data_IF_618105405206
#
_entry.id   IF_618105405206
#
_cell.length_a   1.000
_cell.length_b   1.000
_cell.length_c   1.000
_cell.angle_alpha   90.00
_cell.angle_beta   90.00
_cell.angle_gamma   90.00
#
_symmetry.space_group_name_H-M   'P 1'
#
loop_
_entity.id
_entity.type
_entity.pdbx_description
1 polymer ?
#
# COMPACT_ATOMS: atom_id res chain seq x y z
N UNK A 1 -4.87 -9.99 -14.74
CA UNK A 1 -4.97 -8.27 -13.83
C UNK A 1 -3.64 -7.62 -14.88
N UNK A 2 -4.17 -6.49 -14.86
CA UNK A 2 -3.20 -5.39 -15.63
C UNK A 2 -2.11 -4.71 -14.85
N UNK A 3 -0.99 -4.82 -15.21
CA UNK A 3 0.12 -4.57 -14.22
C UNK A 3 0.41 -2.70 -14.06
N UNK A 4 0.47 -2.65 -15.85
CA UNK A 4 1.09 -1.10 -16.34
C UNK A 4 -0.08 -1.36 -17.66
N UNK A 5 0.11 0.20 -17.75
CA UNK A 5 -0.93 0.64 -19.10
C UNK A 5 0.63 1.02 -19.33
N UNK A 6 0.55 1.21 -21.18
CA UNK A 6 1.16 2.02 -22.12
C UNK A 6 0.38 2.35 -23.10
N UNK A 7 0.10 3.64 -23.60
CA UNK A 7 -1.00 4.25 -24.47
C UNK A 7 -0.31 5.24 -25.23
N UNK A 8 -0.72 5.61 -26.23
CA UNK A 8 -0.03 6.14 -27.46
C UNK A 8 -1.36 7.95 -26.60
N UNK A 9 -0.35 8.99 -26.83
CA UNK A 9 -0.75 10.19 -26.67
C UNK A 9 -2.32 10.73 -27.86
N UNK A 10 -1.59 10.75 -29.03
CA UNK A 10 -2.54 10.44 -30.25
C UNK A 10 -3.20 9.35 -30.63
N UNK A 11 -4.89 9.54 -30.01
CA UNK A 11 -5.89 8.19 -30.13
C UNK A 11 -7.39 9.00 -31.03
N UNK A 12 -8.35 8.18 -31.76
CA UNK A 12 -9.21 8.84 -31.63
C UNK A 12 -10.08 8.37 -30.74
N UNK A 13 -11.28 9.49 -30.45
CA UNK A 13 -12.33 9.38 -29.56
C UNK A 13 -12.09 9.97 -28.23
N UNK A 14 -11.16 9.32 -27.43
CA UNK A 14 -10.04 9.91 -26.16
C UNK A 14 -8.84 9.72 -26.44
N UNK A 15 -8.05 11.09 -26.58
CA UNK A 15 -6.86 11.13 -26.28
C UNK A 15 -5.93 10.23 -25.23
N UNK A 16 -4.54 10.33 -25.25
CA UNK A 16 -4.21 9.01 -24.25
C UNK A 16 -3.47 10.21 -22.57
N UNK A 17 -4.09 11.67 -22.67
CA UNK A 17 -3.72 12.38 -21.56
C UNK A 17 -5.31 11.90 -21.01
N UNK A 18 -6.43 11.89 -21.52
CA UNK A 18 -7.48 11.88 -20.98
C UNK A 18 -7.91 10.36 -20.71
N UNK A 19 -7.51 9.69 -20.82
CA UNK A 19 -7.60 8.27 -20.56
C UNK A 19 -6.55 8.13 -19.57
N UNK A 20 -5.25 8.47 -19.49
CA UNK A 20 -4.41 8.57 -18.00
C UNK A 20 -5.12 9.41 -16.76
N UNK A 21 -5.87 10.36 -16.94
CA UNK A 21 -6.91 10.93 -16.09
C UNK A 21 -8.00 9.90 -15.50
N UNK A 22 -8.61 9.56 -16.57
CA UNK A 22 -9.55 8.50 -16.55
C UNK A 22 -9.08 7.62 -15.69
N UNK A 23 -8.19 7.01 -16.04
CA UNK A 23 -7.44 5.62 -15.08
C UNK A 23 -7.09 6.31 -13.73
N UNK A 24 -6.31 7.32 -13.57
CA UNK A 24 -6.16 7.81 -12.43
C UNK A 24 -7.27 8.36 -11.29
N UNK A 25 -8.15 9.05 -12.24
CA UNK A 25 -9.63 9.41 -11.34
C UNK A 25 -10.45 8.08 -11.10
N UNK A 26 -10.12 7.07 -11.57
CA UNK A 26 -11.31 5.91 -11.34
C UNK A 26 -10.25 4.99 -9.71
N UNK A 27 -11.00 4.49 -8.52
CA UNK A 27 -10.62 3.90 -7.65
C UNK A 27 -10.13 2.71 -7.87
N UNK A 28 -10.93 1.76 -8.93
CA UNK A 28 -10.26 0.69 -9.24
C UNK A 28 -8.94 0.36 -9.92
N UNK A 29 -8.70 0.98 -10.48
CA UNK A 29 -7.69 1.22 -11.21
C UNK A 29 -6.54 2.54 -11.46
N UNK A 30 -6.58 3.21 -10.61
CA UNK A 30 -6.01 4.49 -10.28
C UNK A 30 -4.45 3.80 -10.16
N UNK A 31 -4.19 3.05 -9.20
CA UNK A 31 -2.89 2.57 -8.81
C UNK A 31 -2.29 1.94 -9.54
N UNK A 32 -2.91 1.87 -11.34
CA UNK A 32 -2.47 1.13 -12.41
C UNK A 32 -1.03 1.65 -13.14
N UNK A 33 0.19 1.33 -13.31
CA UNK A 33 1.16 3.01 -13.61
C UNK A 33 0.55 3.03 -15.08
N UNK A 34 0.75 4.60 -15.96
CA UNK A 34 0.52 4.80 -17.11
C UNK A 34 1.62 5.09 -17.69
N UNK A 35 1.98 4.99 -18.85
CA UNK A 35 3.37 5.32 -19.63
C UNK A 35 2.41 5.63 -21.19
N UNK A 36 3.14 7.04 -21.18
CA UNK A 36 2.65 8.00 -22.16
C UNK A 36 3.60 7.94 -23.41
N UNK A 37 2.98 7.51 -24.38
CA UNK A 37 3.96 7.85 -25.96
C UNK A 37 3.64 8.73 -26.97
N UNK A 38 4.16 9.89 -27.52
CA UNK A 38 3.92 10.72 -28.16
C UNK A 38 5.16 10.78 -29.37
N UNK A 39 4.50 11.51 -30.46
CA UNK A 39 5.25 12.39 -31.41
C UNK A 39 5.24 13.90 -31.28
N UNK A 40 4.57 13.97 -29.85
CA UNK A 40 5.24 15.78 -29.58
C UNK A 40 6.44 15.53 -28.74
N UNK A 41 6.93 16.53 -28.98
CA UNK A 41 8.51 16.98 -27.76
C UNK A 41 8.08 17.96 -27.10
N UNK A 42 6.82 18.98 -27.43
CA UNK A 42 7.17 20.27 -26.55
C UNK A 42 7.02 19.81 -24.82
N UNK A 43 7.21 20.97 -24.23
CA UNK A 43 7.52 20.79 -22.93
C UNK A 43 6.26 21.04 -22.08
N UNK A 44 5.45 22.06 -22.43
CA UNK A 44 4.05 22.20 -22.34
C UNK A 44 3.25 20.53 -22.49
N UNK A 45 3.17 19.78 -23.16
CA UNK A 45 2.35 18.45 -23.43
C UNK A 45 3.00 17.62 -22.48
N UNK A 46 4.30 17.54 -22.33
CA UNK A 46 4.60 16.99 -21.04
C UNK A 46 4.70 17.09 -19.58
N UNK A 47 4.19 18.60 -19.12
CA UNK A 47 3.33 19.10 -18.11
C UNK A 47 2.20 18.45 -17.93
N UNK A 48 1.41 18.40 -18.98
CA UNK A 48 0.22 18.06 -19.28
C UNK A 48 0.17 16.67 -18.93
N UNK A 49 0.92 15.60 -19.41
CA UNK A 49 0.91 14.03 -18.91
C UNK A 49 1.49 13.69 -17.58
N UNK A 50 2.52 14.56 -17.31
CA UNK A 50 2.57 14.57 -15.67
C UNK A 50 1.58 14.95 -14.45
N UNK A 51 0.58 16.10 -14.99
CA UNK A 51 -0.61 16.56 -14.09
C UNK A 51 -1.46 15.82 -14.51
N UNK A 52 -2.04 14.79 -15.66
CA UNK A 52 -2.73 13.81 -15.44
C UNK A 52 -2.34 12.56 -14.94
N UNK A 53 -1.06 12.19 -14.00
CA UNK A 53 -0.76 11.43 -12.86
C UNK A 53 0.47 10.28 -14.21
N UNK A 54 0.34 10.52 -15.38
CA UNK A 54 1.26 9.67 -16.06
C UNK A 54 2.34 9.70 -15.25
N UNK A 55 3.04 8.19 -15.01
CA UNK A 55 4.31 7.80 -14.59
C UNK A 55 5.33 8.09 -15.35
N UNK A 56 5.44 8.06 -16.76
CA UNK A 56 6.48 8.23 -17.94
C UNK A 56 6.00 8.85 -19.07
N UNK A 57 6.27 9.54 -19.41
CA UNK A 57 6.44 10.21 -21.01
C UNK A 57 7.62 9.66 -21.56
N UNK A 58 7.45 9.20 -22.82
CA UNK A 58 8.28 8.68 -23.94
C UNK A 58 7.73 9.50 -25.57
N UNK A 59 8.94 10.25 -26.02
CA UNK A 59 8.77 10.25 -27.25
C UNK A 59 8.94 9.30 -28.40
N UNK A 60 8.17 9.75 -29.48
CA UNK A 60 8.55 9.11 -30.68
C UNK A 60 9.31 9.70 -31.88
N UNK A 61 10.14 8.96 -32.33
CA UNK A 61 10.77 7.57 -32.49
C UNK A 61 11.33 7.32 -31.32
N UNK A 62 11.22 5.83 -30.82
CA UNK A 62 11.71 5.46 -29.13
C UNK A 62 12.72 3.96 -29.40
N UNK A 63 13.78 4.05 -28.25
CA UNK A 63 14.37 2.58 -28.22
C UNK A 63 13.83 1.71 -27.39
N UNK A 64 13.56 0.91 -28.02
CA UNK A 64 12.45 -0.42 -26.95
C UNK A 64 13.32 -0.85 -25.90
N UNK A 65 14.67 -0.59 -25.74
CA UNK A 65 15.86 -0.68 -24.60
C UNK A 65 15.22 0.30 -23.04
N UNK A 66 15.26 1.51 -24.12
CA UNK A 66 14.64 2.66 -22.71
C UNK A 66 13.39 2.09 -22.67
N UNK A 67 12.32 2.17 -23.15
CA UNK A 67 10.88 1.86 -22.95
C UNK A 67 10.77 0.30 -21.76
N UNK A 68 11.72 -0.73 -22.14
CA UNK A 68 11.55 -1.65 -21.51
C UNK A 68 12.53 -1.28 -20.18
N UNK A 69 13.68 -0.84 -20.01
CA UNK A 69 13.96 -0.30 -18.70
C UNK A 69 13.30 0.63 -18.46
N UNK A 70 12.30 1.37 -18.65
CA UNK A 70 11.22 2.29 -17.94
C UNK A 70 10.34 1.18 -16.91
N UNK A 71 9.72 0.34 -18.70
CA UNK A 71 8.54 -0.80 -17.60
C UNK A 71 8.76 -1.10 -16.30
N UNK A 72 10.31 -1.45 -16.46
CA UNK A 72 11.03 -2.28 -15.59
C UNK A 72 11.11 -1.52 -13.85
N UNK A 73 12.07 -0.44 -14.11
CA UNK A 73 12.03 0.39 -13.28
C UNK A 73 10.34 0.96 -12.82
N UNK A 74 9.51 1.14 -13.49
CA UNK A 74 7.88 1.52 -12.49
C UNK A 74 7.84 0.25 -11.83
N UNK A 75 7.79 -1.31 -12.42
CA UNK A 75 7.48 -2.56 -11.72
C UNK A 75 8.20 -2.68 -10.50
N UNK A 76 8.92 -2.43 -10.86
CA UNK A 76 10.40 -2.57 -9.68
C UNK A 76 10.45 -1.38 -8.32
N UNK A 77 10.07 -0.57 -8.81
CA UNK A 77 9.45 1.20 -7.64
C UNK A 77 8.12 0.14 -6.89
N UNK A 78 7.48 -0.11 -7.79
CA UNK A 78 6.41 -0.43 -6.83
C UNK A 78 6.05 -1.50 -6.05
N UNK A 79 7.05 -2.60 -6.51
CA UNK A 79 7.35 -3.49 -5.51
C UNK A 79 8.00 -3.56 -4.39
N UNK A 80 9.37 -2.36 -3.94
CA UNK A 80 10.09 -1.85 -3.43
C UNK A 80 8.42 -1.00 -2.37
N UNK A 81 8.04 -0.17 -2.93
CA UNK A 81 6.57 0.61 -2.40
C UNK A 81 5.98 -0.27 -1.37
N UNK A 82 5.51 -1.26 -2.02
CA UNK A 82 4.25 -2.75 -1.30
C UNK A 82 5.81 -3.16 -0.03
N UNK A 83 6.82 -3.44 -0.10
CA UNK A 83 7.65 -3.82 0.57
C UNK A 83 8.20 -2.76 1.57
N UNK A 84 8.58 -2.20 1.67
CA UNK A 84 8.44 -0.61 2.59
C UNK A 84 7.04 -0.45 3.24
N UNK A 85 5.82 -0.62 2.61
CA UNK A 85 4.44 0.03 3.51
C UNK A 85 4.22 -1.27 4.16
N UNK A 86 4.86 -2.44 4.40
CA UNK A 86 5.03 -3.96 4.93
C UNK A 86 6.26 -3.64 6.12
N UNK A 87 7.29 -3.06 6.03
CA UNK A 87 8.36 -3.12 7.00
C UNK A 87 8.39 -1.91 7.82
N UNK A 88 7.79 -1.22 7.69
CA UNK A 88 7.62 0.25 8.55
C UNK A 88 6.53 -0.39 9.67
N UNK A 89 7.26 0.44 10.76
CA UNK A 89 6.35 0.26 11.70
C UNK A 89 5.18 0.73 12.11
N UNK A 90 5.59 2.37 11.97
CA UNK A 90 4.81 3.78 11.64
C UNK A 90 4.56 3.65 10.49
N UNK A 91 2.96 4.20 10.10
CA UNK A 91 2.44 4.55 8.92
C UNK A 91 2.70 6.16 8.34
N UNK A 92 3.48 6.75 7.60
CA UNK A 92 4.19 7.77 7.28
C UNK A 92 3.43 7.14 5.88
N UNK A 93 2.17 7.22 5.20
CA UNK A 93 1.72 7.10 4.02
C UNK A 93 2.59 7.99 2.91
N UNK A 94 2.66 9.29 3.36
CA UNK A 94 3.50 10.30 2.62
C UNK A 94 4.54 9.95 2.18
N UNK A 95 5.37 8.74 2.69
CA UNK A 95 6.60 8.67 1.88
C UNK A 95 6.61 7.92 0.61
N UNK A 96 5.78 7.21 0.44
CA UNK A 96 5.42 5.90 0.02
C UNK A 96 4.95 6.31 -1.94
N UNK A 97 4.79 7.73 -2.16
CA UNK A 97 4.84 8.47 -3.19
C UNK A 97 3.05 7.67 -4.05
N UNK A 98 2.46 7.71 -3.44
CA UNK A 98 1.08 7.30 -3.95
C UNK A 98 0.66 8.60 -4.63
N UNK A 99 -0.11 8.10 -5.42
CA UNK A 99 -1.79 9.16 -5.60
C UNK A 99 -2.44 9.47 -5.13
N UNK A 100 -3.11 10.63 -4.82
CA UNK A 100 -3.90 11.57 -3.99
C UNK A 100 -5.04 10.23 -3.57
N UNK A 101 -5.67 9.55 -4.43
CA UNK A 101 -6.64 8.50 -4.35
C UNK A 101 -6.26 7.23 -3.56
N UNK A 102 -4.72 6.74 -3.88
CA UNK A 102 -4.94 5.77 -3.44
C UNK A 102 -3.88 6.17 -1.91
N UNK A 103 -3.24 7.11 -1.65
CA UNK A 103 -2.73 7.57 -0.10
C UNK A 103 -4.42 7.83 0.80
N UNK A 104 -5.41 8.25 0.33
CA UNK A 104 -6.48 8.25 0.88
C UNK A 104 -7.45 7.19 1.40
N UNK A 105 -7.00 6.23 0.04
CA UNK A 105 -7.58 5.05 -0.01
C UNK A 105 -6.91 3.62 1.64
N UNK A 106 -5.55 4.37 1.37
CA UNK A 106 -4.58 3.51 2.37
C UNK A 106 -4.70 3.90 3.57
N UNK A 107 -4.95 5.15 4.03
CA UNK A 107 -5.40 5.88 5.13
C UNK A 107 -6.80 5.67 5.87
N UNK A 108 -7.56 5.31 5.25
CA UNK A 108 -8.99 4.81 5.41
C UNK A 108 -8.80 3.79 5.64
N UNK A 109 -8.23 2.86 4.83
CA UNK A 109 -8.11 1.13 5.13
C UNK A 109 -7.29 0.53 6.43
N UNK A 110 -6.16 1.40 7.06
CA UNK A 110 -5.60 1.68 8.09
C UNK A 110 -6.67 2.28 9.35
N UNK A 111 -7.22 3.14 9.11
CA UNK A 111 -8.10 3.34 10.31
C UNK A 111 -9.35 2.72 10.55
N UNK A 112 -9.71 2.08 9.22
CA UNK A 112 -10.83 1.03 9.04
C UNK A 112 -10.11 -0.16 10.35
N UNK A 113 -9.61 -0.62 9.84
CA UNK A 113 -8.88 -2.08 10.74
C UNK A 113 -8.50 -1.74 12.11
N UNK A 114 -8.22 -0.26 12.63
CA UNK A 114 -7.82 0.15 13.89
C UNK A 114 -9.44 0.26 14.57
N UNK A 115 -10.08 1.05 13.97
CA UNK A 115 -11.54 1.01 14.86
C UNK A 115 -12.13 -0.08 14.89
N UNK A 116 -11.56 -1.45 14.63
CA UNK A 116 -11.67 -3.09 14.53
C UNK A 116 -10.64 -3.37 15.16
N UNK A 117 -9.97 -2.76 15.98
CA UNK A 117 -8.67 -3.73 16.58
C UNK A 117 -8.81 -4.53 17.02
N UNK A 118 -9.61 -4.48 18.36
CA UNK A 118 -10.38 -6.02 19.25
C UNK A 118 -11.13 -6.71 19.19
N UNK A 119 -11.43 -6.41 17.43
CA UNK A 119 -12.83 -7.29 17.14
C UNK A 119 -12.25 -8.18 16.40
N UNK A 120 -12.08 -9.33 16.94
CA UNK A 120 -11.64 -11.01 16.57
C UNK A 120 -12.39 -11.49 15.11
N UNK A 121 -13.70 -10.85 15.45
CA UNK A 121 -14.65 -11.67 13.93
C UNK A 121 -14.36 -10.01 12.87
N UNK A 122 -13.30 -8.99 13.21
CA UNK A 122 -13.61 -8.38 11.92
C UNK A 122 -13.15 -8.95 10.65
N UNK A 123 -13.70 -9.17 9.66
CA UNK A 123 -13.36 -10.22 8.21
C UNK A 123 -13.20 -9.28 7.08
N UNK A 124 -12.93 -9.99 6.24
CA UNK A 124 -12.64 -9.08 4.89
C UNK A 124 -14.30 -8.28 4.47
N UNK A 125 -15.30 -9.15 4.71
CA UNK A 125 -16.78 -8.70 4.47
C UNK A 125 -16.91 -7.60 5.05
N UNK A 126 -16.94 -7.53 6.09
CA UNK A 126 -17.19 -5.99 6.80
C UNK A 126 -16.10 -5.27 6.38
N UNK A 127 -15.13 -5.75 5.99
CA UNK A 127 -13.63 -4.41 5.85
C UNK A 127 -14.10 -3.88 4.55
N UNK A 128 -14.39 -4.87 3.58
CA UNK A 128 -14.97 -4.29 2.10
C UNK A 128 -16.57 -3.17 2.37
N UNK A 129 -17.13 -3.56 3.16
CA UNK A 129 -18.46 -2.86 3.02
C UNK A 129 -18.34 -1.68 3.77
N UNK A 130 -17.53 -1.71 5.05
CA UNK A 130 -17.05 0.16 5.62
C UNK A 130 -16.12 0.65 4.70
N UNK A 131 -15.20 -0.20 4.02
CA UNK A 131 -15.02 0.80 2.95
C UNK A 131 -15.29 1.77 1.35
N UNK A 132 -16.68 0.45 1.68
CA UNK A 132 -17.87 0.83 0.14
C UNK A 132 -17.21 0.81 -0.89
N UNK A 133 -16.64 -0.73 -1.11
CA UNK A 133 -16.54 -1.37 -2.04
C UNK A 133 -16.39 -2.72 -2.20
N UNK A 134 -16.24 -3.59 -3.27
CA UNK A 134 -16.20 -4.93 -4.18
C UNK A 134 -15.27 -5.63 -2.81
N UNK A 135 -15.31 -6.47 -2.44
CA UNK A 135 -14.13 -7.34 -2.29
C UNK A 135 -13.03 -8.15 -3.09
N UNK A 136 -12.97 -7.79 -4.37
CA UNK A 136 -12.61 -8.10 -5.32
C UNK A 136 -11.32 -6.77 -5.50
N UNK A 137 -12.24 -5.69 -5.82
CA UNK A 137 -11.76 -4.12 -5.50
C UNK A 137 -10.43 -3.60 -4.57
N UNK A 138 -10.85 -4.72 -3.04
CA UNK A 138 -10.22 -4.20 -2.00
C UNK A 138 -9.08 -5.12 -1.93
N UNK A 139 -9.16 -6.17 -2.31
CA UNK A 139 -8.22 -7.17 -2.11
C UNK A 139 -7.10 -6.82 -3.63
N UNK A 140 -7.80 -6.20 -4.81
CA UNK A 140 -6.74 -5.55 -5.72
C UNK A 140 -5.84 -4.43 -5.24
N UNK A 141 -6.81 -3.60 -4.84
CA UNK A 141 -5.87 -2.13 -4.20
C UNK A 141 -4.86 -2.53 -3.01
N UNK A 142 -5.20 -3.46 -2.21
CA UNK A 142 -4.52 -3.55 -0.62
C UNK A 142 -3.20 -4.20 -1.69
N UNK A 143 -3.37 -5.74 -2.80
CA UNK A 143 -2.13 -6.07 -3.16
C UNK A 143 -1.70 -5.31 -3.92
N UNK A 144 -2.08 -4.85 -4.81
CA UNK A 144 -0.71 -3.30 -5.06
C UNK A 144 -0.25 -2.39 -4.84
N UNK A 145 -0.90 -1.97 -3.54
CA UNK A 145 -0.61 -0.63 -2.53
C UNK A 145 0.64 -1.24 -1.85
N UNK A 146 -0.19 -2.18 -0.35
CA UNK A 146 0.64 -2.56 0.44
C UNK A 146 1.25 -3.84 0.26
N UNK A 147 1.04 -5.09 -0.74
CA UNK A 147 1.57 -5.98 -1.32
C UNK A 147 0.92 -7.52 -0.60
N UNK A 148 0.12 -6.60 0.02
CA UNK A 148 -1.06 -7.76 0.85
C UNK A 148 -2.31 -8.25 0.47
N UNK A 149 -2.57 -9.33 0.76
CA UNK A 149 -4.10 -9.56 0.52
C UNK A 149 -4.72 -9.15 1.74
N UNK A 150 -5.97 -8.91 2.04
CA UNK A 150 -6.61 -8.22 2.63
C UNK A 150 -7.04 -8.90 4.29
N UNK A 151 -6.89 -10.29 4.50
CA UNK A 151 -6.62 -10.69 5.67
C UNK A 151 -5.19 -10.99 6.21
N UNK A 152 -3.84 -10.16 5.47
CA UNK A 152 -2.58 -10.10 5.87
C UNK A 152 -2.42 -8.95 5.94
N UNK A 153 -3.40 -7.85 5.21
CA UNK A 153 -3.36 -6.21 5.87
C UNK A 153 -3.77 -6.52 7.41
N UNK A 154 -5.41 -7.12 7.44
CA UNK A 154 -5.51 -6.52 8.77
C UNK A 154 -4.74 -6.97 9.75
N UNK A 155 -4.40 -8.15 9.75
CA UNK A 155 -2.77 -8.75 10.72
C UNK A 155 -1.96 -8.07 10.69
N UNK A 156 -1.39 -7.21 9.23
CA UNK A 156 -0.03 -6.42 9.38
C UNK A 156 -0.05 -5.20 10.40
N UNK A 157 -1.76 -4.55 10.04
CA UNK A 157 -1.71 -3.46 10.85
C UNK A 157 -2.14 -3.77 12.47
N UNK A 158 -2.81 -4.85 13.02
CA UNK A 158 -2.89 -5.29 14.79
C UNK A 158 -1.47 -5.39 14.46
N UNK A 159 -0.81 -5.81 14.08
CA UNK A 159 0.52 -6.40 14.81
C UNK A 159 1.62 -5.23 15.12
N UNK A 160 1.26 -3.80 14.27
CA UNK A 160 1.61 -2.97 14.32
C UNK A 160 1.28 -1.87 15.66
N UNK A 161 0.20 -2.36 15.31
CA UNK A 161 -0.69 -1.38 16.93
C UNK A 161 -0.23 -2.17 18.17
N UNK A 162 0.44 -3.76 18.19
CA UNK A 162 0.94 -4.39 19.02
C UNK A 162 2.49 -3.75 19.42
N UNK A 163 2.89 -3.22 18.60
CA UNK A 163 4.08 -2.54 18.46
C UNK A 163 4.02 -1.69 19.29
N UNK A 164 3.50 -0.93 18.72
CA UNK A 164 2.59 0.57 19.56
C UNK A 164 2.53 0.63 21.32
N UNK A 165 1.54 0.16 21.39
CA UNK A 165 0.65 -0.51 22.46
C UNK A 165 2.36 -1.30 23.97
N UNK A 166 3.02 -1.47 22.78
CA UNK A 166 4.38 -2.47 24.17
C UNK A 166 5.33 -1.20 24.43
N UNK A 167 5.65 -0.17 23.16
CA UNK A 167 6.04 0.58 23.42
C UNK A 167 5.92 1.97 24.29
N UNK A 168 4.45 1.88 24.54
CA UNK A 168 3.44 2.61 25.34
C UNK A 168 3.89 2.41 26.55
N UNK A 169 3.80 0.67 27.13
CA UNK A 169 2.99 -0.12 28.14
C UNK A 169 4.30 -0.32 28.51
N UNK A 170 5.56 -0.52 27.91
CA UNK A 170 6.35 -1.38 27.99
C UNK A 170 6.46 -3.22 28.60
N UNK A 171 6.85 -3.37 30.29
CA UNK A 171 6.71 -4.14 30.90
C UNK A 171 5.31 -4.42 31.55
N UNK A 172 4.36 -3.41 31.58
CA UNK A 172 3.33 -3.56 32.33
C UNK A 172 2.04 -3.66 31.26
N UNK A 173 2.34 -4.50 30.55
CA UNK A 173 1.35 -5.35 29.33
C UNK A 173 1.60 -7.18 29.51
N UNK A 174 0.89 -7.65 29.44
CA UNK A 174 1.32 -9.29 29.55
C UNK A 174 1.14 -9.26 28.10
N UNK A 175 1.84 -10.40 26.76
CA UNK A 175 1.56 -10.57 25.65
C UNK A 175 0.43 -11.35 25.10
N UNK A 176 -0.30 -12.07 26.33
CA UNK A 176 -1.80 -12.88 26.44
C UNK A 176 -2.68 -11.69 25.96
N UNK A 177 -2.56 -10.57 27.12
CA UNK A 177 -3.76 -9.62 27.30
C UNK A 177 -3.64 -8.89 26.05
N UNK A 178 -2.10 -8.48 25.17
CA UNK A 178 -2.01 -7.88 24.07
C UNK A 178 -2.51 -8.04 23.07
N UNK A 179 -2.71 -9.42 22.87
CA UNK A 179 -2.90 -10.48 21.80
C UNK A 179 -4.42 -10.04 21.68
N UNK A 180 -5.25 -10.49 22.70
CA UNK A 180 -6.53 -10.44 22.88
C UNK A 180 -6.90 -8.52 22.57
N UNK A 181 -6.13 -7.75 22.80
CA UNK A 181 -6.38 -5.76 22.49
C UNK A 181 -6.11 -5.87 20.94
N UNK A 182 -5.42 -6.38 20.66
CA UNK A 182 -5.34 -5.97 19.00
C UNK A 182 -5.85 -7.18 18.26
N UNK A 183 -7.18 -8.01 18.52
CA UNK A 183 -8.15 -8.88 18.05
C UNK A 183 -7.77 -10.07 17.57
N UNK A 184 -6.31 -11.11 18.42
CA UNK A 184 -6.47 -12.08 18.01
C UNK A 184 -6.87 -12.94 19.46
N UNK A 185 -7.75 -13.74 18.76
CA UNK A 185 -8.48 -15.22 19.88
C UNK A 185 -7.50 -16.17 19.88
N UNK A 186 -5.86 -16.04 19.91
CA UNK A 186 -5.41 -16.61 20.20
C UNK A 186 -3.57 -16.60 20.65
N UNK A 187 -3.22 -16.19 21.93
CA UNK A 187 -1.87 -15.57 21.96
C UNK A 187 -0.83 -16.28 21.44
N UNK A 188 -1.00 -17.94 20.66
CA UNK A 188 0.32 -18.50 20.59
C UNK A 188 0.26 -18.45 19.17
N UNK A 189 -1.21 -18.34 18.54
CA UNK A 189 -1.24 -18.06 17.08
C UNK A 189 -0.91 -16.06 16.59
N UNK A 190 -1.03 -15.20 17.73
CA UNK A 190 -0.45 -14.17 17.65
C UNK A 190 1.02 -14.00 17.56
N UNK A 191 2.02 -14.67 18.68
CA UNK A 191 3.75 -15.09 19.04
C UNK A 191 4.02 -15.30 17.89
N UNK A 192 3.50 -16.61 17.06
CA UNK A 192 3.71 -16.62 15.58
C UNK A 192 3.55 -15.86 14.59
N UNK A 193 2.77 -14.98 14.35
CA UNK A 193 2.56 -14.26 13.44
C UNK A 193 3.35 -12.88 13.90
N UNK A 194 3.58 -12.34 15.19
CA UNK A 194 4.88 -11.67 15.58
C UNK A 194 6.32 -12.01 15.06
N UNK A 195 6.51 -13.03 15.64
CA UNK A 195 7.65 -13.34 15.29
C UNK A 195 8.16 -13.30 13.80
N UNK A 196 6.90 -13.92 12.79
CA UNK A 196 7.22 -14.40 11.22
C UNK A 196 7.09 -13.35 10.52
N UNK A 197 6.45 -11.74 11.54
CA UNK A 197 6.78 -10.73 10.70
C UNK A 197 7.69 -9.65 11.06
N UNK A 198 8.09 -9.37 12.37
CA UNK A 198 9.22 -8.30 12.97
C UNK A 198 10.21 -9.62 13.16
N UNK A 199 10.56 -10.88 13.26
CA UNK A 199 11.73 -11.86 13.58
C UNK A 199 12.32 -12.25 14.46
N UNK A 200 11.21 -11.35 15.79
CA UNK A 200 11.42 -12.33 16.92
C UNK A 200 10.18 -12.19 18.08
N UNK A 201 10.28 -12.71 19.54
CA UNK A 201 8.79 -12.74 19.66
C UNK A 201 8.61 -11.35 20.52
N UNK A 202 7.32 -11.64 21.01
CA UNK A 202 6.97 -10.06 21.21
C UNK A 202 7.51 -9.62 22.47
N UNK A 203 7.83 -10.68 23.41
CA UNK A 203 8.80 -10.10 24.60
C UNK A 203 9.88 -10.01 24.11
N UNK A 204 10.73 -10.55 23.26
CA UNK A 204 12.40 -10.67 23.11
C UNK A 204 11.96 -8.62 22.59
N UNK A 205 11.09 -8.10 22.08
CA UNK A 205 10.75 -6.79 21.32
C UNK A 205 10.51 -5.96 22.37
N UNK A 206 9.69 -5.96 23.69
CA UNK A 206 9.67 -5.24 24.87
C UNK A 206 10.78 -4.92 25.51
N UNK A 207 11.66 -6.47 25.78
CA UNK A 207 12.65 -6.10 26.45
C UNK A 207 13.97 -5.19 25.38
N UNK A 208 14.08 -5.40 24.09
CA UNK A 208 15.01 -4.29 23.60
C UNK A 208 14.72 -3.17 23.11
N UNK A 209 13.29 -2.65 23.57
CA UNK A 209 12.60 -1.29 23.97
C UNK A 209 13.10 -0.67 24.42
N UNK A 210 12.90 -1.46 25.72
CA UNK A 210 13.12 -0.92 27.11
C UNK A 210 14.82 -0.18 27.19
N UNK A 211 16.08 -1.75 26.67
CA UNK A 211 17.10 -1.35 26.66
C UNK A 211 17.09 0.25 25.42
N UNK A 212 16.57 -0.13 24.99
CA UNK A 212 17.17 1.09 23.92
C UNK A 212 16.93 2.46 24.39
N UNK A 213 15.36 2.82 25.45
CA UNK A 213 15.21 4.36 25.70
C UNK A 213 15.85 4.26 26.97
N UNK A 214 16.03 3.58 27.70
CA UNK A 214 17.24 3.28 28.86
C UNK A 214 18.88 3.75 28.56
N UNK A 215 19.62 3.99 27.25
CA UNK A 215 20.39 4.37 26.71
C UNK A 215 20.33 5.99 26.02
#
# INVERSE_FOLDING_TARGET
DIYLIVSDVMMPEMNGIEFCKYVKGHLEISHIPVILLTAKNKEEDRAEAYEAGAEAFISKPFNLTVLHARIRNLLKYKERTARDFKNQLVFEVKDLNYTSLDEDFIKRAIECVNNHLADAAFDQTQFAEEMITSKSTLYKKLKSLAGLNTSAFIRNVRLKAACRIMEEKGNNIRVSELAYIVGFNDPKYFSVCFKKEFGMLPTDYIERFIQDVEK
#
